data_IF_700822383578
#
_entry.id   IF_700822383578
#
_cell.length_a   1.000
_cell.length_b   1.000
_cell.length_c   1.000
_cell.angle_alpha   90.00
_cell.angle_beta   90.00
_cell.angle_gamma   90.00
#
_symmetry.space_group_name_H-M   'P 1'
#
loop_
_entity.id
_entity.type
_entity.pdbx_description
1 polymer ?
#
# COMPACT_ATOMS: atom_id res chain seq x y z
N UNK A 1 1.09 -9.50 15.83
CA UNK A 1 0.08 -8.31 16.22
C UNK A 1 -0.76 -7.89 16.78
N UNK A 2 -1.38 -7.08 17.74
CA UNK A 2 -2.35 -6.66 18.60
C UNK A 2 -3.49 -6.72 17.69
N UNK A 3 -3.94 -6.29 16.39
CA UNK A 3 -4.95 -6.16 15.69
C UNK A 3 -4.98 -7.02 14.95
N UNK A 4 -4.13 -7.86 14.86
CA UNK A 4 -4.88 -9.54 14.25
C UNK A 4 -5.97 -10.53 14.83
N UNK A 5 -5.80 -10.32 16.31
CA UNK A 5 -6.75 -10.63 17.45
C UNK A 5 -8.18 -10.27 16.98
N UNK A 6 -8.17 -9.13 16.36
CA UNK A 6 -9.63 -8.77 16.41
C UNK A 6 -10.17 -9.79 15.42
N UNK A 7 -9.67 -10.55 14.28
CA UNK A 7 -9.98 -11.15 13.48
C UNK A 7 -10.30 -12.85 13.92
N UNK A 8 -9.59 -13.17 15.19
CA UNK A 8 -9.54 -14.67 15.41
C UNK A 8 -11.13 -14.94 15.78
N UNK A 9 -11.58 -16.30 15.40
CA UNK A 9 -12.50 -17.07 15.22
C UNK A 9 -13.68 -16.00 14.11
N UNK A 10 -13.48 -15.37 13.23
CA UNK A 10 -14.35 -14.64 12.41
C UNK A 10 -13.91 -15.42 10.75
N UNK A 11 -14.83 -15.52 10.28
CA UNK A 11 -14.95 -15.56 8.93
C UNK A 11 -14.36 -14.54 7.60
N UNK A 12 -13.16 -14.83 6.75
CA UNK A 12 -13.26 -14.18 5.60
C UNK A 12 -12.89 -14.89 4.48
N UNK A 13 -12.79 -13.90 3.27
CA UNK A 13 -12.52 -14.41 1.83
C UNK A 13 -11.12 -14.00 2.11
N UNK A 14 -10.60 -15.28 1.38
CA UNK A 14 -9.07 -14.97 0.90
C UNK A 14 -8.96 -14.03 0.19
N UNK A 15 -8.52 -12.83 -0.25
CA UNK A 15 -8.05 -12.09 -1.36
C UNK A 15 -6.92 -12.68 -2.66
N UNK A 16 -6.16 -13.16 -2.05
CA UNK A 16 -5.12 -13.69 -2.51
C UNK A 16 -3.93 -14.04 -1.88
N UNK A 17 -3.50 -15.28 -2.71
CA UNK A 17 -2.08 -15.84 -2.03
C UNK A 17 -0.43 -14.64 -2.33
N UNK A 18 0.28 -14.68 -1.41
CA UNK A 18 1.16 -13.47 -1.71
C UNK A 18 2.54 -14.62 -1.79
N UNK A 19 3.23 -14.65 -3.32
CA UNK A 19 3.74 -14.68 -3.58
C UNK A 19 5.27 -13.68 -3.33
N UNK A 20 4.69 -12.65 -4.07
CA UNK A 20 5.49 -11.35 -3.97
C UNK A 20 5.06 -10.33 -3.28
N UNK A 21 6.28 -9.23 -2.32
CA UNK A 21 5.71 -8.29 -1.69
C UNK A 21 6.95 -7.35 -2.08
N UNK A 22 6.42 -5.75 -1.83
CA UNK A 22 7.41 -4.82 -2.09
C UNK A 22 7.84 -4.57 -0.40
N UNK A 23 8.96 -4.07 -0.22
CA UNK A 23 9.35 -3.35 0.89
C UNK A 23 9.79 -2.23 0.60
N UNK A 24 9.74 -1.06 1.43
CA UNK A 24 10.22 0.54 1.72
C UNK A 24 11.82 -0.20 1.66
N UNK A 25 12.16 -0.10 -0.12
CA UNK A 25 14.00 -0.25 0.06
C UNK A 25 14.50 0.57 -0.50
N UNK A 26 15.78 1.82 -0.18
CA UNK A 26 16.19 2.60 -0.64
C UNK A 26 16.57 2.03 -2.33
N UNK A 27 16.31 3.01 -3.46
CA UNK A 27 16.97 2.84 -4.53
C UNK A 27 18.56 2.23 -4.61
N UNK A 28 18.89 0.97 -5.14
CA UNK A 28 18.60 0.81 -6.70
C UNK A 28 17.50 -0.22 -6.87
N UNK A 29 17.45 -0.78 -5.53
CA UNK A 29 16.55 -2.03 -5.63
C UNK A 29 15.22 -1.46 -5.65
N UNK A 30 14.31 -2.47 -6.67
CA UNK A 30 12.42 -1.94 -6.58
C UNK A 30 12.03 -2.79 -5.60
N UNK A 31 12.86 -3.50 -4.32
CA UNK A 31 12.47 -3.63 -3.11
C UNK A 31 11.08 -5.18 -3.52
N UNK A 32 11.59 -5.79 -4.44
CA UNK A 32 10.75 -6.93 -4.74
C UNK A 32 11.18 -7.70 -4.30
N UNK A 33 10.26 -8.37 -2.84
CA UNK A 33 10.80 -9.32 -2.45
C UNK A 33 9.44 -11.00 -2.36
N UNK A 34 10.24 -11.96 -1.79
CA UNK A 34 9.36 -13.34 -2.08
C UNK A 34 8.84 -13.84 -0.30
N UNK A 35 8.14 -14.37 0.14
CA UNK A 35 7.87 -15.13 0.75
C UNK A 35 8.58 -16.59 0.71
N UNK A 36 9.56 -16.88 1.45
CA UNK A 36 10.14 -18.53 0.93
C UNK A 36 9.14 -19.73 0.98
N UNK A 37 8.64 -19.86 2.19
CA UNK A 37 7.53 -21.11 1.89
C UNK A 37 6.42 -21.13 0.98
N UNK A 38 6.23 -19.92 0.93
CA UNK A 38 4.78 -19.49 -0.03
C UNK A 38 3.25 -19.84 0.08
N UNK A 39 3.19 -19.91 1.44
CA UNK A 39 2.10 -20.07 2.28
C UNK A 39 1.65 -19.21 3.31
N UNK A 40 1.75 -17.71 2.23
CA UNK A 40 1.23 -16.62 2.62
C UNK A 40 -0.02 -16.03 2.06
N UNK A 41 -1.22 -15.95 2.68
CA UNK A 41 -2.53 -14.77 1.96
C UNK A 41 -2.29 -13.91 2.73
N UNK A 42 -3.32 -12.95 2.15
CA UNK A 42 -4.19 -11.81 2.61
C UNK A 42 -5.69 -11.93 2.29
N UNK A 43 -6.12 -11.58 3.14
CA UNK A 43 -7.71 -12.17 3.34
C UNK A 43 -8.53 -10.35 2.93
N UNK A 44 -9.62 -10.14 2.96
CA UNK A 44 -10.54 -9.40 1.98
C UNK A 44 -11.31 -8.67 3.29
N UNK A 45 -10.84 -7.14 3.55
CA UNK A 45 -11.07 -6.79 4.86
C UNK A 45 -9.94 -6.30 6.17
N UNK A 46 -9.82 -7.27 6.11
CA UNK A 46 -8.67 -6.99 7.50
C UNK A 46 -7.00 -6.27 7.26
N UNK A 47 -7.15 -4.65 7.82
CA UNK A 47 -6.00 -3.90 7.87
C UNK A 47 -5.61 -3.57 9.00
N UNK A 48 -4.50 -3.55 9.36
CA UNK A 48 -4.22 -2.60 10.56
C UNK A 48 -4.85 -1.61 11.00
N UNK A 49 -5.58 -1.39 12.35
CA UNK A 49 -5.45 0.25 12.64
C UNK A 49 -5.02 1.27 12.92
N UNK A 50 -3.24 0.53 12.93
CA UNK A 50 -2.23 1.03 13.77
C UNK A 50 -2.67 1.84 15.64
N UNK A 51 -3.89 1.03 15.81
CA UNK A 51 -3.89 1.52 17.44
C UNK A 51 -3.02 1.35 18.00
N UNK A 52 -2.49 0.05 18.45
CA UNK A 52 -1.63 -0.81 18.80
C UNK A 52 0.03 -0.10 18.62
N UNK A 53 -0.24 0.65 17.68
CA UNK A 53 1.29 1.58 17.32
C UNK A 53 1.23 2.52 17.44
N UNK A 54 0.52 3.23 18.43
CA UNK A 54 0.47 4.71 18.60
C UNK A 54 -0.44 5.95 17.09
N UNK A 55 -0.76 4.91 17.01
CA UNK A 55 -1.74 5.12 16.00
C UNK A 55 -1.28 5.84 14.89
N UNK A 56 -0.38 4.62 14.30
CA UNK A 56 0.30 4.86 13.01
C UNK A 56 -0.69 4.78 11.30
N UNK A 57 -1.15 5.95 10.81
CA UNK A 57 -1.88 6.22 9.90
C UNK A 57 -1.57 4.83 8.44
N UNK A 58 -0.47 3.92 8.53
CA UNK A 58 -0.31 3.64 7.13
C UNK A 58 -1.30 2.35 6.60
N UNK A 59 -2.05 1.90 7.49
CA UNK A 59 -2.88 1.01 7.51
C UNK A 59 -2.88 -0.60 6.59
N UNK A 60 -1.66 -0.71 6.88
CA UNK A 60 -0.91 -2.05 6.03
C UNK A 60 -2.51 -2.91 6.28
N UNK A 61 -2.87 -3.57 5.06
CA UNK A 61 -2.57 -4.76 4.84
C UNK A 61 -1.98 -6.30 5.78
N UNK A 62 -2.81 -6.92 6.47
CA UNK A 62 -1.85 -7.66 7.09
C UNK A 62 -2.05 -8.90 6.26
N UNK A 63 -0.72 -9.77 6.43
CA UNK A 63 -0.21 -11.07 5.84
C UNK A 63 -0.58 -12.43 6.58
N UNK A 64 -1.65 -13.08 6.61
CA UNK A 64 -1.68 -14.28 7.33
C UNK A 64 -0.77 -15.73 7.24
N UNK A 65 -0.40 -16.19 7.28
CA UNK A 65 0.25 -18.21 7.60
C UNK A 65 -1.03 -18.36 7.03
N UNK A 66 -0.96 -19.27 5.90
CA UNK A 66 -2.19 -20.54 6.20
C UNK A 66 -2.46 -21.45 7.15
N UNK A 67 -1.52 -21.61 7.89
CA UNK A 67 -1.21 -22.71 9.23
C UNK A 67 -2.13 -21.86 10.55
N UNK A 68 -2.66 -20.51 10.34
CA UNK A 68 -3.11 -19.97 10.92
C UNK A 68 -4.53 -19.65 11.17
N UNK A 69 -4.65 -19.96 9.52
CA UNK A 69 -6.63 -20.66 9.21
C UNK A 69 -7.00 -21.54 9.08
N UNK A 70 -8.62 -21.52 9.52
CA UNK A 70 -9.06 -23.01 9.23
C UNK A 70 -10.25 -23.03 7.99
N UNK A 71 -10.53 -23.94 7.04
CA UNK A 71 -11.70 -23.78 6.11
C UNK A 71 -12.56 -23.22 6.55
N UNK A 72 -13.69 -22.01 6.42
CA UNK A 72 -14.42 -21.85 7.05
C UNK A 72 -16.04 -23.41 6.29
N UNK A 73 -16.13 -24.09 7.25
CA UNK A 73 -17.25 -24.90 6.93
C UNK A 73 -18.33 -24.11 5.99
N UNK A 74 -18.82 -24.85 5.23
CA UNK A 74 -19.97 -23.92 4.54
C UNK A 74 -21.46 -24.16 5.82
N UNK A 75 -21.40 -22.98 6.48
CA UNK A 75 -22.48 -23.76 7.67
C UNK A 75 -23.56 -21.72 7.61
N UNK A 76 -24.50 -22.23 7.19
CA UNK A 76 -25.49 -21.19 6.87
C UNK A 76 -25.94 -20.97 8.64
N UNK A 77 -25.40 -20.15 9.58
CA UNK A 77 -25.33 -19.90 10.58
C UNK A 77 -24.63 -18.64 11.34
N UNK A 78 -24.98 -17.86 11.60
CA UNK A 78 -24.66 -16.44 12.29
C UNK A 78 -24.30 -17.08 13.58
N UNK A 79 -22.76 -17.50 13.83
CA UNK A 79 -22.29 -18.17 15.02
C UNK A 79 -21.91 -17.07 15.61
N UNK A 80 -22.66 -16.15 16.96
CA UNK A 80 -22.09 -15.59 17.63
C UNK A 80 -20.72 -16.04 18.23
N UNK A 81 -19.60 -16.24 17.75
CA UNK A 81 -18.75 -16.69 19.13
C UNK A 81 -18.21 -15.66 19.87
N UNK A 82 -18.80 -15.62 21.01
CA UNK A 82 -18.74 -15.39 22.38
C UNK A 82 -17.32 -15.77 22.65
N UNK A 83 -16.52 -15.78 22.15
CA UNK A 83 -15.18 -16.33 22.85
C UNK A 83 -14.31 -15.12 23.97
N UNK A 84 -14.07 -15.86 25.40
CA UNK A 84 -14.32 -15.23 26.55
C UNK A 84 -12.99 -13.95 26.05
N UNK A 85 -13.62 -12.77 26.37
CA UNK A 85 -12.52 -12.01 26.16
C UNK A 85 -11.33 -11.98 26.83
N UNK A 86 -11.61 -12.55 28.42
CA UNK A 86 -10.34 -11.84 29.18
C UNK A 86 -9.11 -12.78 28.94
N UNK A 87 -9.76 -13.83 28.36
CA UNK A 87 -8.37 -14.45 26.90
C UNK A 87 -7.77 -13.50 26.50
N UNK A 88 -8.56 -13.27 25.08
CA UNK A 88 -7.55 -12.09 24.08
C UNK A 88 -7.23 -10.61 24.70
N UNK A 89 -7.39 -10.38 25.76
CA UNK A 89 -6.64 -9.39 26.65
C UNK A 89 -5.39 -9.69 27.31
N UNK A 90 -5.56 -10.85 28.16
CA UNK A 90 -3.89 -11.31 28.69
C UNK A 90 -3.30 -11.66 27.53
N UNK A 91 -3.92 -12.17 26.25
CA UNK A 91 -2.81 -12.01 24.87
C UNK A 91 -2.25 -10.85 24.52
N UNK A 92 -3.26 -10.09 24.04
CA UNK A 92 -2.84 -8.90 23.56
C UNK A 92 -1.83 -7.70 24.46
N UNK A 93 -1.71 -8.28 25.87
CA UNK A 93 -0.96 -7.62 27.16
C UNK A 93 0.03 -8.38 27.03
N UNK A 94 0.86 -9.57 25.96
CA UNK A 94 1.62 -10.05 26.14
C UNK A 94 2.20 -9.90 24.65
N UNK A 95 1.69 -9.26 23.71
CA UNK A 95 2.13 -9.06 22.29
C UNK A 95 3.09 -7.95 22.28
N UNK A 96 4.64 -8.09 21.88
CA UNK A 96 5.50 -7.08 21.49
C UNK A 96 4.81 -6.31 20.10
N UNK A 97 5.00 -4.86 20.96
CA UNK A 97 4.28 -3.74 19.70
C UNK A 97 5.94 -2.80 19.59
N UNK A 98 6.85 -2.90 20.80
CA UNK A 98 7.68 -2.18 20.55
C UNK A 98 9.23 -3.30 20.44
N UNK A 99 10.41 -3.24 20.00
CA UNK A 99 11.27 -3.49 20.41
C UNK A 99 12.45 -2.50 21.31
N UNK A 100 13.64 -2.89 21.59
CA UNK A 100 14.72 -2.21 22.26
C UNK A 100 14.91 -1.11 21.36
N UNK A 101 15.02 0.16 22.15
CA UNK A 101 15.35 1.69 21.17
C UNK A 101 14.10 2.14 20.53
N UNK A 102 13.01 1.74 21.70
CA UNK A 102 11.54 2.53 21.05
C UNK A 102 11.46 2.15 19.18
N UNK A 103 11.88 1.00 18.87
CA UNK A 103 11.66 0.74 17.28
C UNK A 103 10.26 -0.32 17.96
N UNK A 104 9.33 0.34 17.00
CA UNK A 104 8.00 -0.87 16.84
C UNK A 104 8.07 -1.85 15.58
N UNK A 105 7.62 -2.84 16.29
CA UNK A 105 7.54 -4.16 15.66
C UNK A 105 6.13 -4.59 15.69
N UNK A 106 6.49 -4.65 14.19
CA UNK A 106 5.38 -5.12 13.14
C UNK A 106 5.44 -5.72 12.16
N UNK A 107 4.12 -6.14 11.45
CA UNK A 107 4.52 -7.11 10.36
C UNK A 107 5.48 -6.46 9.38
N UNK A 108 5.12 -5.10 8.84
CA UNK A 108 5.56 -3.97 7.81
C UNK A 108 7.45 -3.62 8.23
N UNK A 109 7.18 -3.75 9.27
CA UNK A 109 9.10 -4.07 10.28
C UNK A 109 9.61 -4.78 10.05
N UNK A 110 8.99 -6.08 10.14
CA UNK A 110 9.35 -7.39 10.23
C UNK A 110 9.86 -7.83 8.51
N UNK A 111 8.56 -7.29 7.59
CA UNK A 111 9.23 -7.90 6.55
C UNK A 111 9.85 -8.02 5.88
N UNK A 112 11.75 -7.31 5.86
CA UNK A 112 12.21 -7.81 5.29
C UNK A 112 12.88 -8.93 5.54
N UNK A 113 12.93 -9.28 7.11
CA UNK A 113 13.26 -10.37 7.84
C UNK A 113 12.15 -11.60 7.34
N UNK A 114 10.83 -11.30 7.24
CA UNK A 114 9.66 -12.80 6.76
C UNK A 114 10.64 -12.86 5.15
N UNK A 115 10.60 -12.22 4.43
CA UNK A 115 11.08 -12.34 3.03
C UNK A 115 12.46 -12.51 2.57
N UNK A 116 12.82 -13.04 1.10
CA UNK A 116 14.06 -12.95 0.85
C UNK A 116 14.04 -12.23 -0.58
N UNK A 117 15.03 -11.84 -1.28
CA UNK A 117 15.07 -11.37 -2.61
C UNK A 117 15.17 -12.23 -3.52
N UNK A 118 14.78 -11.84 -4.70
CA UNK A 118 14.22 -12.47 -5.84
C UNK A 118 15.71 -12.17 -6.51
N UNK A 119 16.80 -13.44 -5.88
CA UNK A 119 18.19 -13.52 -6.47
C UNK A 119 18.37 -14.03 -7.53
N UNK A 120 19.10 -13.81 -8.86
CA UNK A 120 19.84 -14.15 -9.87
C UNK A 120 19.25 -14.66 -10.50
N UNK A 121 19.32 -16.29 -10.31
CA UNK A 121 18.91 -17.44 -10.80
C UNK A 121 17.26 -17.73 -11.28
N UNK A 122 16.55 -17.14 -10.11
CA UNK A 122 15.39 -16.89 -9.71
C UNK A 122 14.68 -15.45 -10.04
N UNK A 123 15.43 -14.59 -10.69
CA UNK A 123 13.82 -13.87 -11.17
C UNK A 123 12.99 -14.55 -12.16
N UNK A 124 11.88 -14.83 -11.46
CA UNK A 124 10.91 -15.37 -12.52
C UNK A 124 10.58 -14.73 -13.71
N UNK A 125 10.63 -15.68 -15.14
CA UNK A 125 10.36 -14.93 -16.04
C UNK A 125 8.67 -14.61 -15.86
N UNK A 126 8.67 -13.41 -16.70
CA UNK A 126 7.15 -13.12 -16.44
C UNK A 126 6.31 -13.79 -16.64
N UNK A 127 6.46 -14.47 -17.74
CA UNK A 127 5.48 -15.30 -18.01
C UNK A 127 5.13 -16.79 -16.97
N UNK A 128 6.14 -16.87 -16.19
CA UNK A 128 5.71 -17.61 -14.58
C UNK A 128 5.03 -17.31 -13.49
N UNK A 129 4.81 -16.00 -13.64
CA UNK A 129 4.69 -15.48 -12.46
C UNK A 129 2.61 -15.20 -13.18
N UNK A 130 2.62 -14.81 -14.42
CA UNK A 130 1.41 -14.89 -15.33
C UNK A 130 0.87 -16.36 -14.81
N UNK A 131 1.37 -17.46 -15.62
CA UNK A 131 1.08 -18.73 -15.38
C UNK A 131 0.78 -19.27 -14.08
N UNK A 132 1.25 -18.58 -13.17
CA UNK A 132 1.22 -19.49 -11.77
C UNK A 132 -0.42 -18.44 -11.09
N UNK A 133 -0.13 -17.11 -11.03
CA UNK A 133 -1.29 -16.08 -11.03
C UNK A 133 -2.95 -17.01 -11.88
N UNK A 134 -2.83 -17.37 -12.94
CA UNK A 134 -3.41 -17.53 -13.87
C UNK A 134 -3.40 -19.55 -13.03
N UNK A 135 -3.15 -20.15 -12.93
CA UNK A 135 -3.42 -21.06 -12.14
C UNK A 135 -3.60 -21.93 -10.77
N UNK A 136 -3.29 -20.39 -9.80
CA UNK A 136 -4.05 -20.38 -8.55
C UNK A 136 -5.56 -19.51 -8.47
N UNK A 137 -5.85 -19.52 -9.70
CA UNK A 137 -7.10 -18.43 -9.95
C UNK A 137 -7.25 -16.84 -8.96
N UNK A 138 -5.70 -16.71 -8.99
CA UNK A 138 -5.71 -15.38 -8.62
C UNK A 138 -6.46 -13.82 -9.85
N UNK A 139 -6.21 -14.52 -10.56
CA UNK A 139 -6.79 -13.63 -11.97
C UNK A 139 -7.42 -14.83 -12.75
N UNK A 140 -8.24 -13.88 -13.86
CA UNK A 140 -8.85 -14.21 -15.23
C UNK A 140 -7.64 -14.02 -16.97
N UNK A 141 -7.51 -14.24 -17.91
CA UNK A 141 -6.82 -14.25 -18.70
C UNK A 141 -6.81 -12.95 -19.42
N UNK A 142 -8.25 -12.45 -19.16
CA UNK A 142 -8.70 -11.39 -19.35
C UNK A 142 -8.10 -10.20 -18.81
N UNK A 143 -8.03 -9.98 -17.42
CA UNK A 143 -7.33 -9.50 -16.57
C UNK A 143 -5.60 -9.19 -16.78
N UNK A 144 -5.27 -11.25 -16.94
CA UNK A 144 -3.37 -10.91 -17.20
C UNK A 144 -3.52 -10.27 -18.53
N UNK A 145 -4.41 -10.40 -20.27
CA UNK A 145 -3.98 -9.34 -20.78
C UNK A 145 -3.70 -8.34 -20.94
N UNK A 146 -4.58 -7.34 -19.80
CA UNK A 146 -5.03 -5.98 -19.90
C UNK A 146 -3.47 -5.81 -19.17
N UNK A 147 -3.02 -6.39 -18.45
CA UNK A 147 -1.76 -6.37 -17.24
C UNK A 147 -1.10 -6.30 -18.15
N UNK A 148 -0.61 -7.02 -19.33
CA UNK A 148 0.91 -7.32 -19.74
C UNK A 148 0.70 -6.41 -21.14
N UNK A 149 -0.34 -6.03 -21.25
CA UNK A 149 -0.91 -4.61 -22.07
C UNK A 149 -0.15 -3.35 -21.97
N UNK A 150 -0.49 -2.80 -20.39
CA UNK A 150 -0.15 -1.66 -19.89
C UNK A 150 1.01 -1.86 -19.33
N UNK A 151 1.76 -3.27 -18.74
CA UNK A 151 2.96 -3.13 -18.78
C UNK A 151 4.41 -2.63 -19.76
N UNK A 152 3.50 -3.64 -21.10
CA UNK A 152 4.53 -3.02 -22.26
C UNK A 152 4.29 -1.62 -22.65
N UNK A 153 3.27 -1.23 -22.73
CA UNK A 153 2.80 0.30 -22.39
C UNK A 153 3.79 0.78 -22.08
N UNK A 154 3.44 0.89 -20.87
CA UNK A 154 4.38 1.56 -19.76
C UNK A 154 6.01 1.26 -19.92
N UNK A 155 6.45 0.23 -20.59
CA UNK A 155 7.83 -0.31 -21.23
C UNK A 155 8.11 0.64 -22.08
N UNK A 156 7.58 1.03 -23.13
CA UNK A 156 7.65 1.82 -24.26
C UNK A 156 7.92 3.27 -24.08
N UNK A 157 6.81 3.41 -23.46
CA UNK A 157 6.93 4.54 -22.47
C UNK A 157 7.98 4.81 -21.58
N UNK A 158 8.34 4.58 -21.25
CA UNK A 158 9.43 4.50 -19.77
C UNK A 158 10.81 4.75 -20.74
N UNK A 159 10.72 3.84 -22.23
CA UNK A 159 12.17 3.88 -22.79
C UNK A 159 12.06 5.17 -23.45
N UNK A 160 10.89 5.67 -24.25
CA UNK A 160 10.81 6.87 -25.00
C UNK A 160 11.23 7.69 -24.32
N UNK A 161 10.43 8.34 -22.96
CA UNK A 161 10.49 9.18 -22.00
C UNK A 161 11.73 9.61 -21.29
N UNK A 162 12.06 8.01 -20.79
CA UNK A 162 12.66 8.19 -19.08
C UNK A 162 12.06 8.66 -18.26
N UNK A 163 12.63 8.13 -17.12
CA UNK A 163 12.40 8.03 -15.84
C UNK A 163 12.34 10.12 -15.23
N UNK A 164 13.28 10.58 -16.32
CA UNK A 164 13.85 11.92 -16.21
C UNK A 164 12.65 13.02 -15.97
N UNK A 165 11.65 13.04 -16.71
CA UNK A 165 11.13 13.80 -16.47
C UNK A 165 10.13 13.89 -15.12
N UNK A 166 9.83 13.26 -14.16
CA UNK A 166 9.81 13.37 -12.74
C UNK A 166 10.92 13.79 -11.75
N UNK A 167 11.63 14.31 -12.78
CA UNK A 167 12.36 14.67 -11.49
C UNK A 167 12.37 16.41 -11.39
N UNK A 168 12.01 16.85 -10.33
CA UNK A 168 11.90 18.28 -10.00
C UNK A 168 13.32 19.55 -9.87
N UNK A 169 13.15 20.57 -9.80
CA UNK A 169 14.48 21.51 -10.01
C UNK A 169 14.63 21.84 -8.45
N UNK A 170 13.62 21.02 -7.32
CA UNK A 170 14.08 21.99 -6.42
C UNK A 170 15.29 21.63 -5.75
N UNK A 171 16.20 22.52 -4.92
CA UNK A 171 16.96 21.69 -3.56
C UNK A 171 15.89 21.44 -2.35
N UNK A 172 15.47 22.46 -2.48
CA UNK A 172 14.43 22.33 -1.09
C UNK A 172 13.27 22.33 -1.45
N UNK A 173 12.13 21.77 -1.19
CA UNK A 173 10.64 21.40 -1.89
C UNK A 173 9.83 22.65 -1.38
N UNK A 174 9.34 23.37 -2.01
CA UNK A 174 8.14 24.40 -1.40
C UNK A 174 7.30 23.14 -0.26
N UNK A 175 6.46 24.09 0.65
CA UNK A 175 5.21 23.70 1.18
C UNK A 175 4.16 24.37 0.97
N UNK A 176 2.73 23.89 1.16
CA UNK A 176 1.41 24.68 1.33
C UNK A 176 0.80 23.97 1.92
N UNK A 177 0.33 23.99 2.97
CA UNK A 177 -0.64 23.85 4.29
C UNK A 177 -2.03 24.38 3.66
N UNK A 178 -2.85 23.43 2.97
CA UNK A 178 -4.30 23.70 2.45
C UNK A 178 -5.28 23.30 4.04
N UNK A 179 -5.14 22.58 4.91
CA UNK A 179 -5.78 22.26 6.15
C UNK A 179 -6.67 21.24 5.41
N UNK A 180 -6.71 20.29 4.56
CA UNK A 180 -7.72 19.66 4.54
C UNK A 180 -8.46 18.51 4.89
N UNK A 181 -9.59 18.58 5.47
CA UNK A 181 -10.27 17.66 6.10
C UNK A 181 -11.17 16.24 5.03
N UNK A 182 -11.43 15.19 6.05
CA UNK A 182 -12.14 14.17 5.51
C UNK A 182 -13.44 14.49 4.73
N UNK A 183 -13.76 14.16 3.84
CA UNK A 183 -14.56 14.69 3.10
C UNK A 183 -14.70 16.02 2.49
N UNK A 184 -13.80 16.43 2.00
CA UNK A 184 -13.48 17.61 1.08
C UNK A 184 -13.16 17.14 -0.34
N UNK A 185 -13.81 17.79 -1.33
CA UNK A 185 -13.50 17.01 -2.64
C UNK A 185 -12.13 18.16 -2.81
N UNK A 186 -11.34 17.54 -3.96
CA UNK A 186 -10.09 18.58 -4.02
C UNK A 186 -9.83 17.79 -5.50
N UNK A 187 -9.31 18.46 -6.20
CA UNK A 187 -8.74 18.63 -7.78
C UNK A 187 -6.97 18.02 -7.42
N UNK A 188 -6.68 17.03 -8.05
CA UNK A 188 -5.41 16.81 -8.17
C UNK A 188 -4.91 17.64 -9.12
N UNK A 189 -3.76 18.29 -8.63
CA UNK A 189 -2.76 19.69 -9.72
C UNK A 189 -2.02 18.55 -11.36
N UNK A 190 -1.83 18.77 -11.88
CA UNK A 190 -1.17 18.81 -13.17
C UNK A 190 0.05 18.27 -12.67
N UNK A 191 0.66 17.22 -14.32
CA UNK A 191 1.76 16.69 -13.55
C UNK A 191 2.45 17.88 -13.38
N UNK A 192 3.04 18.80 -14.39
CA UNK A 192 3.96 19.91 -14.57
C UNK A 192 3.93 20.80 -13.26
N UNK A 193 3.13 20.92 -12.66
CA UNK A 193 2.65 21.98 -10.89
C UNK A 193 3.47 20.55 -10.40
N UNK A 194 2.99 19.16 -10.15
CA UNK A 194 3.18 18.34 -9.08
C UNK A 194 5.15 18.59 -9.19
N UNK A 195 5.55 18.34 -10.45
CA UNK A 195 6.83 18.34 -10.52
C UNK A 195 7.44 18.96 -10.20
N UNK A 196 6.94 20.61 -10.89
CA UNK A 196 7.23 22.09 -9.85
C UNK A 196 7.66 22.01 -8.74
N UNK A 197 7.18 20.93 -7.67
CA UNK A 197 7.09 20.79 -6.48
C UNK A 197 8.16 19.94 -5.80
N UNK A 198 8.76 18.96 -6.36
CA UNK A 198 10.15 17.93 -6.61
C UNK A 198 11.18 18.56 -6.39
N UNK A 199 11.79 17.85 -5.64
CA UNK A 199 13.50 17.99 -5.86
C UNK A 199 13.97 16.77 -7.12
N UNK A 200 14.83 16.53 -7.40
CA UNK A 200 16.20 16.02 -8.47
C UNK A 200 15.62 14.43 -7.99
N UNK A 201 15.43 13.67 -6.76
CA UNK A 201 15.14 12.55 -6.62
C UNK A 201 13.80 12.19 -6.20
N UNK A 202 12.80 13.03 -7.33
CA UNK A 202 11.39 13.19 -7.33
C UNK A 202 10.68 13.04 -5.98
N UNK A 203 11.14 13.82 -4.76
CA UNK A 203 10.52 13.67 -3.30
C UNK A 203 10.34 15.43 -3.05
N UNK A 204 8.70 15.45 -2.40
CA UNK A 204 8.59 16.37 -1.78
C UNK A 204 8.58 16.36 -0.16
N UNK A 205 9.39 16.84 -0.07
CA UNK A 205 9.64 16.71 1.76
C UNK A 205 10.27 15.14 1.96
N UNK A 206 10.86 14.27 1.10
CA UNK A 206 11.13 12.96 1.37
C UNK A 206 10.16 11.87 1.08
N UNK A 207 8.71 12.46 0.77
CA UNK A 207 7.86 11.38 -0.04
C UNK A 207 8.05 11.62 -1.10
N UNK A 208 8.39 10.15 -1.98
CA UNK A 208 8.18 10.18 -3.35
C UNK A 208 7.26 10.42 -4.07
N UNK A 209 7.41 10.37 -4.82
CA UNK A 209 5.83 10.60 -6.11
C UNK A 209 6.49 9.17 -7.77
N UNK A 210 5.96 7.85 -7.61
CA UNK A 210 5.75 7.44 -8.52
C UNK A 210 5.18 7.54 -10.01
N UNK A 211 5.56 6.96 -10.83
CA UNK A 211 4.80 7.23 -12.25
C UNK A 211 3.05 7.22 -12.77
N UNK A 212 2.97 6.34 -11.60
CA UNK A 212 1.56 5.84 -11.58
C UNK A 212 0.37 7.18 -10.81
N UNK A 213 1.30 7.31 -9.90
CA UNK A 213 0.18 8.83 -9.59
C UNK A 213 -0.23 9.83 -10.95
N UNK A 214 0.78 9.99 -11.56
CA UNK A 214 0.49 10.58 -12.91
C UNK A 214 -0.83 10.52 -13.49
N UNK A 215 -1.48 8.87 -13.39
CA UNK A 215 -2.61 9.15 -13.88
C UNK A 215 -3.87 9.77 -13.27
N UNK A 216 -3.77 9.85 -12.01
CA UNK A 216 -4.79 10.59 -11.46
C UNK A 216 -4.98 12.23 -11.22
N UNK A 217 -4.02 12.90 -12.21
CA UNK A 217 -3.35 14.19 -12.34
C UNK A 217 -4.46 14.83 -13.47
N UNK A 218 -5.03 15.88 -12.41
CA UNK A 218 -6.32 16.88 -13.05
C UNK A 218 -7.36 16.00 -12.88
N UNK A 219 -7.61 15.07 -12.05
CA UNK A 219 -8.83 14.46 -11.60
C UNK A 219 -9.62 15.12 -10.20
N UNK A 220 -10.67 14.52 -9.90
CA UNK A 220 -11.05 15.36 -8.74
C UNK A 220 -11.10 13.79 -7.60
N UNK A 221 -11.10 13.67 -6.98
CA UNK A 221 -11.03 13.44 -5.21
C UNK A 221 -11.77 14.02 -4.19
N UNK A 222 -12.19 12.60 -3.14
CA UNK A 222 -12.68 12.97 -1.84
C UNK A 222 -11.50 12.78 -0.80
N UNK A 223 -11.11 13.66 0.03
CA UNK A 223 -9.92 13.07 1.56
C UNK A 223 -10.60 12.45 2.04
N UNK A 224 -10.14 11.17 2.16
CA UNK A 224 -10.68 10.28 3.12
C UNK A 224 -9.97 10.54 4.64
N UNK A 225 -9.20 10.41 4.62
CA UNK A 225 -8.48 10.62 5.90
C UNK A 225 -7.30 11.88 6.25
N UNK A 226 -6.27 12.22 6.78
CA UNK A 226 -5.17 12.81 7.35
C UNK A 226 -4.28 11.44 7.58
N UNK A 227 -2.96 12.23 6.86
CA UNK A 227 -1.79 10.99 7.07
C UNK A 227 -0.67 11.83 7.73
N UNK A 228 -0.85 11.70 9.79
CA UNK A 228 -0.04 12.80 10.07
C UNK A 228 1.25 11.98 10.74
N UNK A 229 1.31 10.39 10.82
CA UNK A 229 2.20 9.93 11.59
C UNK A 229 2.57 8.75 11.02
N UNK A 230 3.71 8.39 10.48
CA UNK A 230 3.55 6.52 10.13
C UNK A 230 4.80 5.88 10.69
N UNK A 231 4.79 4.79 10.39
CA UNK A 231 5.93 3.90 10.99
C UNK A 231 7.09 3.67 10.37
N UNK A 232 8.28 4.39 9.80
CA UNK A 232 9.36 3.80 8.47
C UNK A 232 9.26 2.73 8.96
N UNK A 233 9.44 1.39 7.81
CA UNK A 233 9.77 0.51 7.95
C UNK A 233 11.04 0.16 7.95
N UNK A 234 11.75 0.80 7.63
CA UNK A 234 13.17 0.53 7.69
C UNK A 234 14.18 0.48 9.00
N UNK A 235 13.22 2.08 9.53
CA UNK A 235 14.07 1.73 11.18
C UNK A 235 13.35 1.92 12.10
N UNK A 236 11.87 1.08 11.83
CA UNK A 236 10.49 0.87 13.01
C UNK A 236 10.72 1.94 13.87
N UNK A 237 10.79 3.23 13.27
CA UNK A 237 10.72 4.57 14.03
C UNK A 237 8.86 5.56 13.82
N UNK A 238 8.31 5.93 14.20
CA UNK A 238 7.25 6.56 14.02
C UNK A 238 8.15 8.51 13.56
N UNK A 239 7.62 8.63 12.24
CA UNK A 239 7.66 9.46 11.25
C UNK A 239 5.94 10.42 11.14
N UNK A 240 6.46 11.36 11.47
CA UNK A 240 5.75 12.35 10.95
C UNK A 240 5.67 13.15 9.75
N UNK A 241 4.12 13.29 9.46
CA UNK A 241 3.85 13.58 8.07
C UNK A 241 2.99 14.60 7.56
N UNK A 242 3.70 15.80 7.97
CA UNK A 242 3.01 17.21 7.44
C UNK A 242 2.33 17.59 6.55
N UNK A 243 0.92 18.17 6.41
CA UNK A 243 0.60 18.48 4.86
C UNK A 243 0.52 17.21 4.15
N UNK A 244 -0.19 16.23 4.82
CA UNK A 244 -0.23 14.54 3.50
C UNK A 244 -2.09 14.15 4.25
N UNK A 245 -2.46 13.73 3.26
CA UNK A 245 -3.91 13.14 3.08
C UNK A 245 -3.49 12.02 2.45
N UNK A 246 -4.80 11.40 2.95
CA UNK A 246 -5.09 10.09 2.03
C UNK A 246 -6.82 10.69 1.07
N UNK A 247 -6.24 10.12 -0.31
CA UNK A 247 -7.74 10.39 -0.96
C UNK A 247 -8.24 9.21 -1.68
N UNK A 248 -9.51 9.02 -2.19
CA UNK A 248 -10.14 7.85 -2.41
C UNK A 248 -10.08 8.40 -4.09
N UNK A 249 -8.94 8.00 -4.88
CA UNK A 249 -8.66 7.99 -5.94
C UNK A 249 -8.71 7.27 -6.95
N UNK A 250 -9.73 8.00 -8.27
CA UNK A 250 -10.44 6.66 -9.34
C UNK A 250 -9.09 6.76 -10.18
N UNK A 251 -8.60 5.70 -10.36
CA UNK A 251 -7.99 5.18 -11.96
C UNK A 251 -8.42 5.64 -12.89
N UNK A 252 -7.59 5.97 -14.20
CA UNK A 252 -8.60 5.69 -15.30
C UNK A 252 -9.56 4.88 -15.89
N UNK A 253 -9.18 3.96 -14.89
CA UNK A 253 -10.24 2.85 -15.38
C UNK A 253 -11.44 2.57 -14.51
N UNK A 254 -11.86 3.26 -13.92
CA UNK A 254 -13.14 4.06 -12.67
C UNK A 254 -12.96 2.54 -11.47
N UNK A 255 -11.44 2.43 -10.81
CA UNK A 255 -11.32 1.75 -9.94
C UNK A 255 -11.28 2.83 -8.83
N UNK A 256 -12.07 2.88 -7.73
CA UNK A 256 -12.13 3.41 -6.69
C UNK A 256 -10.97 3.07 -5.70
N UNK A 257 -9.94 3.61 -4.97
CA UNK A 257 -9.19 2.88 -3.85
C UNK A 257 -8.39 4.02 -3.78
N UNK A 258 -8.03 3.60 -2.04
CA UNK A 258 -6.78 4.51 -1.55
C UNK A 258 -5.39 3.73 -1.65
N UNK A 259 -5.29 2.85 -2.34
CA UNK A 259 -4.20 1.61 -2.83
C UNK A 259 -3.47 2.43 -3.81
N UNK A 260 -1.74 1.91 -3.31
CA UNK A 260 -0.88 2.24 -4.58
C UNK A 260 -1.59 1.74 -5.77
N UNK A 261 -1.60 2.77 -6.95
CA UNK A 261 -1.68 1.82 -8.22
C UNK A 261 -0.20 1.51 -8.81
N UNK A 262 1.22 0.79 -8.39
CA UNK A 262 2.01 0.44 -8.75
C UNK A 262 1.47 -0.68 -9.37
N UNK A 263 1.58 -0.96 -10.42
CA UNK A 263 2.08 -2.15 -11.20
C UNK A 263 2.86 -2.92 -10.87
N UNK A 264 3.88 -3.19 -9.97
CA UNK A 264 4.44 -3.88 -9.67
C UNK A 264 5.28 -4.68 -10.57
N UNK A 265 6.23 -5.98 -10.59
CA UNK A 265 6.02 -6.75 -11.68
C UNK A 265 4.98 -7.54 -11.79
N UNK A 266 3.93 -7.21 -13.01
CA UNK A 266 2.99 -7.63 -13.63
C UNK A 266 1.59 -7.00 -12.45
N UNK A 267 1.74 -5.69 -12.13
CA UNK A 267 0.18 -5.38 -11.77
C UNK A 267 -0.02 -5.93 -10.25
N UNK A 268 -0.49 -4.85 -9.24
CA UNK A 268 -0.86 -5.11 -7.80
C UNK A 268 -0.19 -6.01 -7.51
N UNK A 269 0.72 -4.87 -6.33
CA UNK A 269 1.52 -5.35 -4.97
C UNK A 269 0.30 -5.77 -4.11
N UNK A 270 0.24 -6.70 -3.67
CA UNK A 270 -0.41 -8.02 -2.61
C UNK A 270 -0.50 -6.99 -1.41
N UNK A 271 0.70 -6.16 -1.26
CA UNK A 271 0.64 -5.34 0.12
C UNK A 271 -0.67 -4.46 0.23
N UNK A 272 -1.42 -4.20 -0.91
CA UNK A 272 -2.26 -2.80 -1.25
C UNK A 272 -1.79 -1.61 -0.16
N UNK A 273 -0.32 -0.76 -0.28
CA UNK A 273 0.19 0.02 0.16
C UNK A 273 -0.53 1.76 -0.38
N UNK A 274 -0.89 2.25 0.90
CA UNK A 274 -1.80 3.77 0.88
C UNK A 274 -0.92 4.61 0.00
N UNK A 275 -1.56 5.25 -0.92
CA UNK A 275 -1.17 6.35 -1.64
C UNK A 275 -1.27 7.34 -0.76
N UNK A 276 -0.18 8.14 -0.22
CA UNK A 276 -0.31 9.49 0.34
C UNK A 276 0.07 10.73 -0.48
N UNK A 277 -0.58 11.93 0.08
CA UNK A 277 -0.91 13.12 -1.08
C UNK A 277 -0.19 14.40 -0.26
N UNK A 278 0.92 14.95 -0.89
CA UNK A 278 0.81 16.77 -0.25
C UNK A 278 0.21 17.35 -0.49
N UNK A 279 -0.33 17.93 0.58
CA UNK A 279 -1.52 19.17 0.18
C UNK A 279 -1.35 19.81 -0.98
N UNK A 280 0.08 20.43 -1.01
CA UNK A 280 0.65 21.48 -2.48
C UNK A 280 0.42 20.54 -3.80
N UNK A 281 0.12 19.25 -3.31
CA UNK A 281 -0.70 18.94 -4.77
C UNK A 281 -1.76 18.85 -5.51
N UNK A 282 -2.71 19.45 -4.50
CA UNK A 282 -4.17 19.10 -4.45
C UNK A 282 -4.35 20.75 -4.44
N UNK A 283 -5.58 21.07 -5.00
CA UNK A 283 -6.28 22.16 -4.71
C UNK A 283 -7.64 22.21 -4.47
N UNK A 284 -8.51 23.15 -3.10
CA UNK A 284 -10.07 22.59 -3.48
C UNK A 284 -10.90 22.42 -4.15
N UNK A 285 -12.01 21.97 -4.92
CA UNK A 285 -12.64 22.50 -5.37
C UNK A 285 -13.73 23.10 -4.67
N UNK A 286 -14.29 24.03 -5.35
CA UNK A 286 -15.17 24.88 -4.35
C UNK A 286 -16.34 24.32 -4.71
N UNK A 287 -17.16 24.44 -3.31
CA UNK A 287 -18.39 24.23 -3.53
C UNK A 287 -19.05 24.99 -4.55
N UNK A 288 -19.05 24.61 -5.59
CA UNK A 288 -20.58 25.19 -6.21
C UNK A 288 -21.86 25.71 -5.76
N UNK A 289 -21.81 27.10 -4.87
CA UNK A 289 -23.04 27.11 -4.31
C UNK A 289 -24.10 26.98 -5.09
N UNK A 290 -24.97 26.27 -4.37
CA UNK A 290 -26.32 25.99 -4.43
C UNK A 290 -26.99 27.08 -3.85
#
# INVERSE_FOLDING_TARGET
>A
MPEMLECCGKSFRVERRVEKTCIDAAPPSRGMRRFPAGDVVVLEGPRCSGDAHDGCRRTCKVFWKEAWLAPAAATTSSGNGNGNGDGLDELRARLKVKSDGNRYFCQSTELHRATEEFSGRYKPSMARVALRELSNGDRTVGEMAKLVGLYTWQKVFHAAVGDGWLRGPNKQTPTQTLGLEPGERVRIKSRAEIVSTLDRRRRNRGLGICSEVTRCCGHESVVRRRADRIIDERTGLMREMRDTVVLNVIDGRGTLGEECLCDGVLGDCPRGEIMYWREIWLERVGSDGS
#
